data_IF_030755379642
#
_entry.id   IF_030755379642
#
_cell.length_a   1.000
_cell.length_b   1.000
_cell.length_c   1.000
_cell.angle_alpha   90.00
_cell.angle_beta   90.00
_cell.angle_gamma   90.00
#
_symmetry.space_group_name_H-M   'P 1'
#
loop_
_entity.id
_entity.type
_entity.pdbx_description
1 polymer ?
#
# COMPACT_ATOMS: atom_id res chain seq x y z
N UNK A 1 9.34 15.49 -4.23
CA UNK A 1 10.45 15.27 -3.68
C UNK A 1 9.94 13.74 -3.63
N UNK A 2 10.46 12.69 -3.86
CA UNK A 2 9.90 11.28 -4.07
C UNK A 2 9.75 11.04 -2.32
N UNK A 3 8.50 10.09 -2.46
CA UNK A 3 8.10 9.12 -1.21
C UNK A 3 8.15 7.73 -1.66
N UNK A 4 8.47 6.63 -0.78
CA UNK A 4 8.76 5.20 -0.87
C UNK A 4 8.14 4.60 -0.03
N UNK A 5 7.05 3.24 -0.17
CA UNK A 5 6.91 2.23 0.88
C UNK A 5 7.97 1.61 0.90
N UNK A 6 8.66 1.49 2.26
CA UNK A 6 9.80 0.84 2.52
C UNK A 6 9.07 -0.91 2.94
N UNK A 7 10.15 -2.07 2.66
CA UNK A 7 9.47 -3.24 3.22
C UNK A 7 10.75 -3.61 3.88
N UNK A 8 10.70 -3.67 5.13
CA UNK A 8 12.05 -4.69 5.59
C UNK A 8 11.92 -6.16 6.20
N UNK A 9 12.49 -7.09 5.54
CA UNK A 9 12.42 -8.11 6.40
C UNK A 9 13.58 -9.45 5.75
N UNK A 10 13.97 -10.66 5.60
CA UNK A 10 14.84 -10.82 5.75
C UNK A 10 15.24 -10.65 4.03
N UNK A 11 16.25 -10.67 4.03
CA UNK A 11 16.91 -10.45 2.19
C UNK A 11 16.76 -8.66 2.35
N UNK A 12 17.37 -8.30 0.97
CA UNK A 12 18.08 -6.93 0.86
C UNK A 12 16.25 -5.78 0.84
N UNK A 13 16.47 -4.66 1.61
CA UNK A 13 14.64 -4.07 1.63
C UNK A 13 14.40 -3.41 0.02
N UNK A 14 13.30 -3.25 0.17
CA UNK A 14 12.69 -2.93 -1.03
C UNK A 14 12.07 -1.65 -0.62
N UNK A 15 11.74 -1.14 -1.78
CA UNK A 15 11.28 0.65 -1.90
C UNK A 15 9.95 0.35 -3.02
N UNK A 16 9.26 0.94 -2.97
CA UNK A 16 8.21 1.05 -3.52
C UNK A 16 7.43 3.06 -3.96
N UNK A 17 8.03 3.29 -5.38
CA UNK A 17 7.78 5.07 -5.28
C UNK A 17 6.34 5.05 -5.28
N UNK A 18 5.96 6.30 -4.85
CA UNK A 18 4.67 6.49 -4.50
C UNK A 18 4.35 7.10 -5.95
N UNK A 19 5.22 7.83 -6.58
CA UNK A 19 4.90 7.95 -7.79
C UNK A 19 4.23 6.57 -8.87
N UNK A 20 5.10 5.37 -8.87
CA UNK A 20 4.68 4.08 -9.72
C UNK A 20 3.20 4.04 -8.52
N UNK A 21 3.21 3.84 -7.35
CA UNK A 21 2.01 3.27 -6.99
C UNK A 21 0.96 4.54 -7.47
N UNK A 22 0.87 5.98 -7.35
CA UNK A 22 -0.23 6.39 -8.20
C UNK A 22 -0.72 6.31 -9.50
N UNK A 23 0.20 5.61 -10.16
CA UNK A 23 -0.50 4.92 -11.58
C UNK A 23 -1.23 3.40 -11.08
N UNK A 24 -0.25 2.54 -10.26
CA UNK A 24 -0.69 1.12 -9.97
C UNK A 24 -2.05 0.94 -9.15
N UNK A 25 -1.74 2.02 -8.11
CA UNK A 25 -2.66 1.63 -7.14
C UNK A 25 -2.70 1.07 -6.39
N UNK A 26 -2.13 -0.50 -6.79
CA UNK A 26 -2.28 -1.74 -6.21
C UNK A 26 -0.95 -2.84 -6.16
N UNK A 27 0.16 -2.65 -5.91
CA UNK A 27 1.32 -3.66 -6.35
C UNK A 27 1.15 -4.87 -5.62
N UNK A 28 0.68 -5.94 -6.20
CA UNK A 28 1.38 -7.20 -5.48
C UNK A 28 2.75 -7.55 -5.64
N UNK A 29 2.91 -8.60 -4.52
CA UNK A 29 4.77 -8.77 -4.43
C UNK A 29 4.83 -10.25 -3.44
N UNK A 30 5.91 -10.78 -4.09
CA UNK A 30 6.61 -11.52 -3.20
C UNK A 30 7.63 -11.81 -2.44
N UNK A 31 8.09 -11.82 -0.89
CA UNK A 31 8.95 -11.64 -0.50
C UNK A 31 9.06 -12.47 0.00
N UNK A 32 10.71 -13.32 0.21
CA UNK A 32 10.69 -14.30 1.48
C UNK A 32 9.91 -15.98 1.84
N UNK A 33 8.91 -16.19 0.72
CA UNK A 33 7.83 -16.96 0.40
C UNK A 33 6.60 -16.02 0.98
N UNK A 34 6.61 -15.23 1.57
CA UNK A 34 5.46 -14.28 2.25
C UNK A 34 5.02 -13.45 0.19
N UNK A 35 3.55 -13.37 0.79
CA UNK A 35 2.54 -12.77 -0.75
C UNK A 35 2.14 -11.35 -0.14
N UNK A 36 2.51 -10.83 -0.33
CA UNK A 36 2.04 -9.25 -0.10
C UNK A 36 1.22 -7.90 -0.99
N UNK A 37 0.63 -7.73 -0.84
CA UNK A 37 -0.35 -6.20 -1.72
C UNK A 37 0.28 -5.20 -0.73
N UNK A 38 0.52 -4.10 -1.68
CA UNK A 38 0.60 -2.83 -0.85
C UNK A 38 -0.55 -1.97 -1.54
N UNK A 39 -0.95 -1.09 -1.00
CA UNK A 39 -2.37 -0.55 -1.72
C UNK A 39 -1.43 1.06 -1.23
N UNK A 40 -2.80 1.90 -2.50
CA UNK A 40 -2.12 2.95 -1.87
C UNK A 40 -3.62 3.83 -2.51
N UNK A 41 -4.28 4.97 -2.05
CA UNK A 41 -5.45 5.84 -2.47
C UNK A 41 -4.76 7.33 -2.01
N UNK A 42 -5.35 8.12 -3.65
CA UNK A 42 -5.16 9.41 -3.16
C UNK A 42 -5.59 9.99 -1.90
N UNK A 43 -4.96 10.94 -1.46
CA UNK A 43 -5.20 11.43 0.45
C UNK A 43 -6.63 12.26 0.12
N UNK A 44 -7.32 11.55 1.11
CA UNK A 44 -8.29 12.20 1.16
C UNK A 44 -7.62 14.09 2.67
N UNK A 45 -8.09 14.71 2.32
CA UNK A 45 -7.53 15.97 2.70
C UNK A 45 -7.92 15.53 4.28
N UNK A 46 -6.71 15.97 5.27
CA UNK A 46 -6.82 14.71 6.47
C UNK A 46 -7.69 16.43 6.99
N UNK A 47 -8.75 15.92 7.96
CA UNK A 47 -9.57 16.38 8.71
C UNK A 47 -9.23 17.17 10.12
N UNK A 48 -8.05 17.25 10.30
CA UNK A 48 -7.29 18.38 10.90
C UNK A 48 -6.67 19.30 10.33
N UNK A 49 -6.81 19.87 9.21
CA UNK A 49 -6.36 20.82 8.66
C UNK A 49 -7.57 21.80 7.71
N UNK A 50 -8.30 22.16 9.37
CA UNK A 50 -9.24 23.15 8.50
C UNK A 50 -8.79 24.72 8.66
N UNK A 51 -7.92 25.00 8.93
CA UNK A 51 -6.51 26.14 9.21
C UNK A 51 -5.12 26.08 8.76
N UNK A 52 -4.71 26.00 7.27
CA UNK A 52 -3.70 26.71 6.85
C UNK A 52 -2.76 25.85 6.46
N UNK A 53 -2.55 24.73 5.54
CA UNK A 53 -1.99 23.83 4.70
C UNK A 53 -2.67 24.27 3.07
N UNK A 54 -2.68 25.25 2.37
CA UNK A 54 -2.96 25.39 1.17
C UNK A 54 -1.65 24.89 0.21
N UNK A 55 -1.00 24.28 -0.53
CA UNK A 55 -0.34 23.69 -1.74
C UNK A 55 0.47 22.48 -0.69
N UNK A 56 -0.20 21.58 -0.03
CA UNK A 56 0.24 19.96 -0.08
C UNK A 56 0.32 19.25 -1.26
N UNK A 57 0.97 19.30 -2.45
CA UNK A 57 0.15 18.44 -3.66
C UNK A 57 -0.27 17.15 -3.02
N UNK A 58 -1.32 16.14 -3.21
CA UNK A 58 -1.80 15.22 -2.36
C UNK A 58 -0.84 14.07 -2.68
N UNK A 59 -0.18 13.48 -1.98
CA UNK A 59 1.18 12.50 -1.18
C UNK A 59 0.14 11.36 -1.11
N UNK A 60 -0.86 11.29 -1.41
CA UNK A 60 -1.90 9.70 -0.88
C UNK A 60 -1.40 9.20 0.05
N UNK A 61 -2.05 8.41 0.52
CA UNK A 61 -1.80 6.98 1.71
C UNK A 61 -1.42 5.88 1.00
N UNK A 62 -0.94 5.00 1.79
CA UNK A 62 -0.48 3.60 1.45
C UNK A 62 -0.40 2.46 3.05
N UNK A 63 -0.46 1.10 2.68
CA UNK A 63 -1.03 0.38 3.61
C UNK A 63 0.14 -0.98 3.09
N UNK A 64 0.56 -1.90 3.54
CA UNK A 64 1.00 -2.81 2.59
C UNK A 64 0.65 -4.16 3.81
N UNK A 65 -0.16 -5.07 3.65
CA UNK A 65 -0.97 -6.32 3.85
C UNK A 65 -0.25 -7.57 3.47
N UNK A 66 -0.54 -8.93 4.31
CA UNK A 66 -0.81 -10.01 3.68
C UNK A 66 -1.62 -10.49 3.22
N UNK A 67 -1.63 -11.01 1.95
CA UNK A 67 -2.77 -11.04 0.66
C UNK A 67 -3.23 -12.51 1.25
N UNK A 68 -3.01 -13.55 2.66
CA UNK A 68 -3.27 -14.63 2.93
C UNK A 68 -4.68 -14.61 3.82
N UNK A 69 -5.51 -14.89 3.88
CA UNK A 69 -6.47 -14.32 5.00
C UNK A 69 -7.47 -16.01 4.46
N UNK A 70 -7.84 -16.59 6.35
CA UNK A 70 -8.65 -17.76 5.84
C UNK A 70 -7.99 -18.58 5.14
N UNK A 71 -6.98 -19.06 5.03
CA UNK A 71 -6.23 -20.21 3.83
C UNK A 71 -6.39 -19.84 2.46
N UNK A 72 -7.03 -18.92 2.30
CA UNK A 72 -7.34 -17.87 0.46
C UNK A 72 -6.02 -17.18 0.31
N UNK A 73 -5.76 -17.20 -0.59
CA UNK A 73 -4.90 -16.36 -1.31
C UNK A 73 -5.70 -15.10 -2.14
N UNK A 74 -5.47 -13.97 -1.91
CA UNK A 74 -6.70 -13.00 -2.41
C UNK A 74 -5.61 -12.08 -3.71
N UNK A 75 -6.43 -11.85 -4.19
CA UNK A 75 -5.58 -10.42 -5.52
C UNK A 75 -6.46 -9.76 -5.89
N UNK A 76 -6.32 -8.13 -5.78
CA UNK A 76 -6.76 -7.37 -5.34
C UNK A 76 -6.73 -6.41 -6.74
N UNK A 77 -7.86 -5.67 -6.92
CA UNK A 77 -7.47 -4.75 -8.28
C UNK A 77 -8.37 -3.24 -7.41
N UNK A 78 -7.94 -1.88 -7.71
CA UNK A 78 -8.02 -0.77 -7.54
C UNK A 78 -10.01 -0.82 -7.57
N UNK A 79 -10.82 0.69 -7.30
CA UNK A 79 -11.72 0.74 -7.48
C UNK A 79 -11.76 2.25 -8.09
N UNK A 80 -12.49 2.47 -8.78
CA UNK A 80 -12.85 4.37 -8.87
C UNK A 80 -13.06 5.15 -7.58
N UNK A 81 -13.85 4.79 -6.63
CA UNK A 81 -13.61 5.83 -5.87
C UNK A 81 -12.87 5.49 -4.47
N UNK A 82 -11.97 5.13 -4.97
CA UNK A 82 -10.48 5.35 -3.64
C UNK A 82 -10.58 3.75 -2.42
N UNK A 83 -11.52 2.78 -3.30
CA UNK A 83 -11.19 1.61 -2.59
C UNK A 83 -10.51 0.27 -3.27
N UNK A 84 -10.46 -0.76 -2.90
CA UNK A 84 -10.20 -1.93 -3.65
C UNK A 84 -11.61 -2.91 -3.51
N UNK A 85 -11.08 -4.20 -4.61
CA UNK A 85 -11.98 -4.98 -4.78
C UNK A 85 -11.04 -6.72 -4.80
N UNK A 86 -11.24 -7.29 -3.56
CA UNK A 86 -10.62 -9.11 -4.11
C UNK A 86 -11.19 -9.64 -5.61
N UNK A 87 -10.27 -10.12 -6.33
CA UNK A 87 -10.75 -10.96 -7.19
C UNK A 87 -11.65 -12.60 -6.95
N UNK A 88 -11.41 -12.76 -5.74
CA UNK A 88 -11.67 -14.46 -5.17
C UNK A 88 -13.38 -14.62 -4.70
N UNK A 89 -13.27 -13.45 -4.55
CA UNK A 89 -15.05 -13.22 -3.32
C UNK A 89 -15.79 -12.20 -4.02
N UNK A 90 -14.78 -11.32 -4.78
CA UNK A 90 -15.77 -10.00 -4.92
C UNK A 90 -15.83 -8.67 -3.76
N UNK A 91 -15.49 -9.50 -2.55
CA UNK A 91 -15.33 -8.02 -1.60
C UNK A 91 -14.63 -6.75 -1.94
N UNK A 92 -15.05 -5.89 -1.50
CA UNK A 92 -14.65 -4.68 -1.33
C UNK A 92 -13.67 -4.19 0.44
N UNK A 93 -12.74 -3.26 0.28
CA UNK A 93 -11.51 -3.22 0.78
C UNK A 93 -11.22 -2.02 1.26
N UNK A 94 -10.76 -1.22 1.97
CA UNK A 94 -10.62 -0.03 2.85
C UNK A 94 -9.44 0.19 2.41
N UNK A 95 -8.53 1.20 2.63
CA UNK A 95 -6.96 1.19 2.43
C UNK A 95 -6.44 0.90 3.81
N UNK A 96 -7.33 0.79 4.93
CA UNK A 96 -6.77 0.18 6.43
C UNK A 96 -6.83 -1.22 6.06
N UNK A 97 -7.18 -2.08 5.63
CA UNK A 97 -7.44 -3.73 5.05
C UNK A 97 -8.62 -3.95 5.77
N UNK A 98 -9.60 -3.15 5.89
CA UNK A 98 -11.14 -3.93 6.36
C UNK A 98 -12.21 -4.07 5.12
N UNK A 99 -12.31 -5.66 5.06
CA UNK A 99 -13.24 -5.65 4.13
C UNK A 99 -15.19 -4.95 4.90
N UNK A 100 -15.35 -3.87 3.68
CA UNK A 100 -16.57 -2.52 4.25
C UNK A 100 -17.83 -3.51 3.83
N UNK A 101 -17.49 -4.54 2.76
CA UNK A 101 -19.05 -5.10 1.65
C UNK A 101 -18.65 -6.59 1.34
N UNK A 102 -19.91 -7.28 0.62
CA UNK A 102 -19.26 -8.58 0.12
C UNK A 102 -19.01 -9.43 1.03
N UNK A 103 -18.52 -10.49 0.44
CA UNK A 103 -18.50 -12.54 1.20
C UNK A 103 -17.89 -12.01 2.33
N UNK A 104 -16.68 -11.07 2.66
CA UNK A 104 -15.31 -11.12 3.83
C UNK A 104 -15.67 -9.88 4.45
N UNK A 105 -16.93 -9.55 4.11
CA UNK A 105 -17.29 -8.21 4.97
C UNK A 105 -16.77 -8.46 6.95
N UNK A 106 -16.48 -7.40 7.44
CA UNK A 106 -15.71 -7.50 8.97
C UNK A 106 -14.62 -8.23 9.18
N UNK A 107 -14.02 -8.90 8.06
CA UNK A 107 -12.57 -9.82 8.41
C UNK A 107 -11.78 -7.99 7.77
N UNK A 108 -10.25 -8.65 8.58
CA UNK A 108 -9.00 -7.62 8.11
C UNK A 108 -8.03 -8.49 7.57
N UNK A 109 -7.22 -7.80 6.92
CA UNK A 109 -5.86 -8.25 6.19
C UNK A 109 -5.07 -7.75 7.29
N UNK A 110 -3.85 -8.87 7.25
CA UNK A 110 -2.85 -9.17 8.36
C UNK A 110 -1.68 -8.04 7.74
N UNK A 111 -1.93 -6.66 8.43
CA UNK A 111 -1.09 -5.76 8.47
C UNK A 111 1.12 -6.03 8.53
N UNK A 112 1.21 -5.80 7.50
CA UNK A 112 2.80 -5.78 7.16
C UNK A 112 3.61 -4.56 7.80
N UNK A 113 4.38 -4.93 8.37
CA UNK A 113 5.46 -4.05 8.80
C UNK A 113 6.16 -3.16 8.13
N UNK A 114 5.63 -1.72 7.60
CA UNK A 114 6.54 -1.04 6.62
C UNK A 114 6.59 0.23 7.11
N UNK A 115 7.25 1.70 6.08
CA UNK A 115 7.69 2.73 6.12
C UNK A 115 7.18 3.34 5.19
N UNK A 116 7.08 4.91 5.36
CA UNK A 116 6.70 5.88 4.61
C UNK A 116 7.54 7.10 4.43
N UNK A 117 8.84 6.82 4.09
CA UNK A 117 9.67 7.43 4.24
C UNK A 117 10.09 8.50 2.93
N UNK A 118 11.24 9.83 2.72
CA UNK A 118 11.42 10.28 1.52
C UNK A 118 12.29 9.40 1.30
N UNK A 119 12.51 9.46 0.03
CA UNK A 119 13.64 7.97 -0.61
C UNK A 119 15.03 9.17 -0.29
N UNK A 120 15.18 10.23 -0.28
CA UNK A 120 16.41 10.79 -0.22
C UNK A 120 16.95 10.45 1.30
N UNK A 121 16.03 10.32 2.49
CA UNK A 121 16.20 10.20 3.99
C UNK A 121 16.65 8.83 3.84
N UNK A 122 16.03 7.98 3.14
CA UNK A 122 16.01 6.42 3.52
C UNK A 122 17.45 5.80 3.01
N UNK A 123 17.74 6.40 1.61
CA UNK A 123 18.82 5.35 0.75
C UNK A 123 20.29 5.93 1.34
N UNK A 124 20.22 6.89 2.22
CA UNK A 124 21.46 6.93 3.09
C UNK A 124 21.63 6.08 3.83
N UNK A 125 20.72 5.51 4.33
CA UNK A 125 20.79 4.49 6.01
C UNK A 125 20.99 3.04 5.24
N UNK A 126 20.27 2.59 3.78
CA UNK A 126 19.74 1.63 3.35
C UNK A 126 20.08 1.99 2.14
N UNK A 127 21.32 1.89 1.50
CA UNK A 127 22.05 2.52 -0.17
C UNK A 127 21.83 0.80 -0.86
N UNK A 128 21.24 -0.09 -0.83
CA UNK A 128 21.31 -1.67 -0.71
C UNK A 128 19.75 -2.04 -1.39
N UNK A 129 19.20 -0.89 -0.92
CA UNK A 129 17.54 -1.19 -0.97
C UNK A 129 17.62 -1.30 -2.54
N UNK A 130 16.39 -2.54 -2.95
CA UNK A 130 16.13 -2.63 -4.11
C UNK A 130 14.74 -1.80 -4.53
N UNK A 131 14.71 -0.91 -5.78
CA UNK A 131 13.94 0.02 -6.06
C UNK A 131 12.55 -0.80 -7.45
N UNK A 132 11.45 -0.85 -6.99
CA UNK A 132 10.31 -1.33 -7.61
C UNK A 132 9.99 -0.53 -8.64
N UNK A 133 9.79 -1.36 -10.09
CA UNK A 133 9.46 -0.82 -11.10
C UNK A 133 8.33 -1.21 -11.59
N UNK A 134 7.29 -0.83 -12.11
CA UNK A 134 6.01 -1.73 -13.00
C UNK A 134 7.01 -2.21 -14.00
N UNK A 135 6.36 -3.66 -13.90
CA UNK A 135 7.12 -4.46 -16.13
C UNK A 135 6.11 -3.61 -16.69
#
# INVERSE_FOLDING_TARGET
>A
MERVVTLAGEGRPLAIPFSSMRGERVVHLERGGERLVALWSPGTSSALDRERVAWGRDVGSSAVFSRSLLGRELTFEPLADGGFRDQETGSTWSLTGDAVDGPLKGEQLDPVAHGNPFWFAWVVFRPETEVWSAG
#
